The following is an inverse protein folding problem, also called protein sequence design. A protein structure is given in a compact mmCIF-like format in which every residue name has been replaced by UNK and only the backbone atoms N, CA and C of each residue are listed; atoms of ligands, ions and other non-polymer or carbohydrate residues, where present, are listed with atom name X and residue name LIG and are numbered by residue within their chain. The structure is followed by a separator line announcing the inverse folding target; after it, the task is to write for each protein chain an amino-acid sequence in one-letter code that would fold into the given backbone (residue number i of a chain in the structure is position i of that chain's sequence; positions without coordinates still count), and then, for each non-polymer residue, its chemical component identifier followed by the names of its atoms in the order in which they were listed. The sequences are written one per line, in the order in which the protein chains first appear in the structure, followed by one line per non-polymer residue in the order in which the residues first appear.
data_IF_539189601005
#
_entry.id   IF_539189601005
#
_cell.length_a   1.000
_cell.length_b   1.000
_cell.length_c   1.000
_cell.angle_alpha   90.00
_cell.angle_beta   90.00
_cell.angle_gamma   90.00
#
_symmetry.space_group_name_H-M   'P 1'
#
loop_
_entity.id
_entity.type
_entity.pdbx_description
1 polymer ?
#
# COMPACT_ATOMS: atom_id res chain seq x y z
N UNK A 1 -18.75 13.22 11.83
CA UNK A 1 -19.54 13.43 10.76
C UNK A 1 -18.75 13.62 9.51
N UNK A 2 -17.99 14.42 8.73
CA UNK A 2 -17.69 14.10 7.17
C UNK A 2 -17.47 12.55 7.36
N UNK A 3 -16.09 12.16 8.37
CA UNK A 3 -15.73 10.94 8.11
C UNK A 3 -16.41 9.69 7.55
N UNK A 4 -17.66 9.94 8.40
CA UNK A 4 -18.72 8.91 8.61
C UNK A 4 -19.59 8.48 7.59
N UNK A 5 -19.85 9.67 6.59
CA UNK A 5 -20.21 10.12 4.93
C UNK A 5 -19.40 9.55 4.46
N UNK A 6 -17.97 10.06 4.84
CA UNK A 6 -17.38 9.35 3.56
C UNK A 6 -16.66 7.57 3.21
N UNK A 7 -17.03 7.17 4.71
CA UNK A 7 -16.79 5.80 5.08
C UNK A 7 -17.90 5.16 4.29
N UNK A 8 -19.22 5.76 4.56
CA UNK A 8 -20.65 4.87 4.05
C UNK A 8 -20.55 5.01 2.47
N UNK A 9 -20.42 6.33 1.94
CA UNK A 9 -19.62 6.16 0.28
C UNK A 9 -19.01 5.79 -0.21
N UNK A 10 -17.54 5.17 0.75
CA UNK A 10 -16.60 4.42 0.17
C UNK A 10 -17.32 2.47 -0.14
N UNK A 11 -17.79 2.54 1.12
CA UNK A 11 -18.70 0.88 1.73
C UNK A 11 -19.52 0.88 0.57
N UNK A 12 -19.80 2.04 -0.12
CA UNK A 12 -21.30 1.63 -1.29
C UNK A 12 -20.58 1.15 -2.29
N UNK A 13 -19.55 1.94 -2.64
CA UNK A 13 -19.00 1.82 -4.18
C UNK A 13 -18.41 0.41 -3.92
N UNK A 14 -17.45 0.08 -2.71
CA UNK A 14 -17.04 -1.11 -2.76
C UNK A 14 -18.19 -2.41 -2.64
N UNK A 15 -19.14 -2.42 -2.15
CA UNK A 15 -20.60 -3.70 -2.61
C UNK A 15 -21.26 -3.48 -4.02
N UNK A 16 -20.72 -2.04 -4.39
CA UNK A 16 -21.45 -2.20 -6.24
C UNK A 16 -20.09 -2.74 -6.86
N UNK A 17 -19.20 -3.06 -6.75
CA UNK A 17 -18.35 -3.31 -7.40
C UNK A 17 -18.33 -4.86 -6.95
N UNK A 18 -18.26 -5.54 -5.68
CA UNK A 18 -18.16 -6.67 -5.10
C UNK A 18 -19.35 -7.53 -5.58
N UNK A 19 -20.61 -6.89 -5.57
CA UNK A 19 -21.94 -7.36 -6.49
C UNK A 19 -21.62 -7.37 -8.17
N UNK A 20 -20.53 -7.32 -8.63
CA UNK A 20 -20.30 -7.50 -10.24
C UNK A 20 -20.53 -5.99 -10.74
N UNK A 21 -21.71 -5.25 -10.35
CA UNK A 21 -21.88 -4.40 -10.86
C UNK A 21 -20.43 -3.36 -11.45
N UNK A 22 -21.08 -3.30 -13.05
CA UNK A 22 -19.86 -2.75 -13.67
C UNK A 22 -20.03 -1.50 -13.91
N UNK A 23 -19.35 -0.60 -13.05
CA UNK A 23 -19.09 0.70 -12.87
C UNK A 23 -17.78 1.73 -12.78
N UNK A 24 -17.73 2.27 -13.97
CA UNK A 24 -16.41 3.30 -14.05
C UNK A 24 -16.59 4.93 -13.68
N UNK A 25 -16.20 4.68 -12.62
CA UNK A 25 -16.21 6.32 -11.68
C UNK A 25 -14.87 7.12 -12.42
N UNK A 26 -15.44 8.28 -12.71
CA UNK A 26 -13.87 9.32 -13.02
C UNK A 26 -13.67 9.73 -11.68
N UNK A 27 -12.42 10.38 -11.76
CA UNK A 27 -11.65 11.08 -10.91
C UNK A 27 -12.95 11.84 -10.15
N UNK A 28 -13.53 13.21 -11.12
CA UNK A 28 -14.32 14.03 -10.97
C UNK A 28 -15.26 13.84 -10.22
N UNK A 29 -16.31 12.43 -10.93
CA UNK A 29 -17.22 11.60 -10.14
C UNK A 29 -16.88 11.53 -8.40
N UNK A 30 -15.93 10.64 -8.32
CA UNK A 30 -15.51 10.47 -6.99
C UNK A 30 -15.60 11.67 -6.28
N UNK A 31 -14.70 12.34 -6.62
CA UNK A 31 -14.69 14.22 -5.81
C UNK A 31 -15.95 14.56 -5.66
N UNK A 32 -16.79 14.70 -6.55
CA UNK A 32 -18.10 14.97 -5.92
C UNK A 32 -18.67 14.51 -5.27
N UNK A 33 -18.43 13.41 -4.84
CA UNK A 33 -18.90 12.20 -3.75
C UNK A 33 -18.42 12.47 -2.50
N UNK A 34 -17.34 13.17 -2.35
CA UNK A 34 -16.19 13.28 -1.15
C UNK A 34 -15.06 11.76 -1.36
N UNK A 35 -15.36 11.39 -2.12
CA UNK A 35 -13.82 10.15 -2.45
C UNK A 35 -12.88 10.41 -2.96
N UNK A 36 -11.68 10.49 -1.86
CA UNK A 36 -10.43 10.39 -2.07
C UNK A 36 -9.46 9.86 -2.36
N UNK A 37 -8.24 9.43 -2.85
CA UNK A 37 -7.41 8.97 -2.99
C UNK A 37 -6.17 9.18 -3.09
N UNK A 38 -5.50 9.03 -1.77
CA UNK A 38 -4.12 10.12 -1.23
C UNK A 38 -3.55 9.39 -1.75
N UNK A 39 -2.19 10.62 -2.19
CA UNK A 39 -0.94 10.31 -2.76
C UNK A 39 -0.21 9.70 -1.47
N UNK A 40 0.61 8.40 -1.28
CA UNK A 40 1.23 7.23 -0.56
C UNK A 40 2.38 7.93 -0.21
N UNK A 41 3.00 8.97 0.73
CA UNK A 41 4.41 9.24 0.75
C UNK A 41 5.21 8.74 1.78
N UNK A 42 5.84 7.41 1.70
CA UNK A 42 6.68 7.00 2.70
C UNK A 42 8.09 7.02 2.92
N UNK A 43 8.71 7.53 3.79
CA UNK A 43 10.15 8.14 4.35
C UNK A 43 10.77 6.46 4.74
N UNK A 44 12.02 6.79 4.27
CA UNK A 44 13.08 5.92 4.87
C UNK A 44 13.23 5.34 6.15
N UNK A 45 12.62 5.71 6.98
CA UNK A 45 12.75 5.40 8.40
C UNK A 45 11.70 4.47 8.45
N UNK A 46 10.19 5.06 7.89
CA UNK A 46 9.41 3.91 7.83
C UNK A 46 9.61 2.96 7.58
N UNK A 47 10.11 2.86 5.86
CA UNK A 47 10.49 1.51 5.08
C UNK A 47 11.40 0.67 6.28
N UNK A 48 12.62 1.69 6.56
CA UNK A 48 13.16 0.51 8.15
C UNK A 48 12.05 -0.25 9.11
N UNK A 49 11.34 0.78 9.28
CA UNK A 49 10.46 0.07 10.44
C UNK A 49 9.33 -0.89 10.17
N UNK A 50 9.01 -0.77 8.56
CA UNK A 50 8.17 -1.77 8.21
C UNK A 50 8.58 -2.98 7.94
N UNK A 51 9.95 -3.37 7.78
CA UNK A 51 10.77 -4.52 7.21
C UNK A 51 11.38 -4.79 8.88
N UNK A 52 11.46 -4.17 9.95
CA UNK A 52 11.61 -4.57 11.45
C UNK A 52 10.15 -5.59 11.77
N UNK A 53 9.37 -4.68 11.26
CA UNK A 53 7.70 -5.78 11.58
C UNK A 53 7.89 -7.46 11.36
N UNK A 54 8.25 -6.97 9.68
CA UNK A 54 8.75 -8.37 9.20
C UNK A 54 9.06 -9.23 9.74
N UNK A 55 10.41 -8.87 10.04
CA UNK A 55 11.27 -9.55 11.36
C UNK A 55 12.44 -10.09 9.98
N UNK A 56 12.69 -9.74 8.84
CA UNK A 56 13.47 -9.90 7.83
C UNK A 56 14.75 -8.88 7.67
N UNK A 57 15.55 -9.90 6.98
CA UNK A 57 16.93 -9.28 6.69
C UNK A 57 16.66 -8.11 5.37
N UNK A 58 17.43 -7.06 5.02
CA UNK A 58 16.93 -6.38 3.97
C UNK A 58 17.17 -7.54 2.47
N UNK A 59 17.67 -8.39 2.05
CA UNK A 59 17.85 -9.33 1.32
C UNK A 59 16.49 -10.15 1.39
N UNK A 60 16.06 -10.45 2.32
CA UNK A 60 15.16 -10.80 2.08
C UNK A 60 13.61 -10.70 1.79
N UNK A 61 13.67 -9.22 2.27
CA UNK A 61 13.04 -8.34 2.30
C UNK A 61 12.64 -7.89 0.95
N UNK A 62 13.80 -7.77 0.12
CA UNK A 62 13.82 -7.27 -1.38
C UNK A 62 13.23 -8.78 -1.82
N UNK A 63 13.72 -10.07 -2.09
CA UNK A 63 13.15 -11.42 -2.23
C UNK A 63 11.07 -11.42 -2.10
N UNK A 64 10.79 -10.76 -0.59
CA UNK A 64 9.34 -10.58 -0.51
C UNK A 64 8.83 -9.91 -1.55
N UNK A 65 9.40 -8.87 -1.98
CA UNK A 65 8.93 -7.47 -2.83
C UNK A 65 9.25 -7.66 -4.08
N UNK A 66 9.83 -8.91 -4.22
CA UNK A 66 10.32 -8.93 -5.95
C UNK A 66 10.80 -7.39 -6.12
N UNK A 67 11.33 -6.97 -5.67
CA UNK A 67 13.08 -5.96 -6.14
C UNK A 67 14.05 -6.58 -5.69
N UNK A 68 15.43 -5.50 -6.41
CA UNK A 68 16.60 -5.60 -6.32
C UNK A 68 16.92 -5.28 -4.60
N UNK A 69 18.23 -5.99 -3.51
CA UNK A 69 18.59 -5.58 -2.62
C UNK A 69 18.78 -4.52 -2.74
N UNK A 70 19.99 -3.89 -3.52
CA UNK A 70 20.34 -2.51 -3.48
C UNK A 70 19.19 -1.56 -3.59
N UNK A 71 17.89 -1.82 -4.21
CA UNK A 71 16.81 -0.56 -3.89
C UNK A 71 16.57 -0.53 -2.43
N UNK A 72 16.22 -1.88 -1.84
CA UNK A 72 15.39 -1.51 -0.67
C UNK A 72 16.81 -1.12 0.66
N UNK A 73 18.07 -1.37 0.09
CA UNK A 73 19.58 -0.53 0.72
C UNK A 73 19.18 0.96 0.33
N UNK A 74 18.84 1.40 -0.56
CA UNK A 74 18.91 2.93 -1.06
C UNK A 74 17.57 3.12 -0.53
N UNK A 75 16.43 2.86 -0.56
CA UNK A 75 15.70 3.55 -0.24
C UNK A 75 15.62 3.82 1.72
N UNK A 76 16.24 2.93 2.27
CA UNK A 76 16.69 3.00 3.59
C UNK A 76 17.70 3.71 3.69
N UNK A 77 18.60 4.47 2.92
CA UNK A 77 19.86 5.48 3.29
C UNK A 77 19.56 6.65 2.81
N UNK A 78 17.95 6.63 2.15
CA UNK A 78 16.96 7.66 1.55
C UNK A 78 17.82 8.45 0.38
N UNK A 79 18.31 7.63 -0.15
CA UNK A 79 18.86 8.21 -1.38
C UNK A 79 18.25 8.16 -2.69
N UNK A 80 16.83 7.06 -2.66
CA UNK A 80 16.04 6.82 -3.70
C UNK A 80 14.71 6.32 -2.99
N UNK A 81 13.62 7.00 -3.49
CA UNK A 81 12.25 6.39 -2.91
C UNK A 81 11.48 5.42 -4.05
N UNK A 82 10.85 4.40 -3.39
CA UNK A 82 10.12 3.75 -3.97
C UNK A 82 9.11 4.26 -4.28
N UNK A 83 8.63 3.61 -5.94
CA UNK A 83 7.94 4.33 -7.13
C UNK A 83 6.68 3.14 -7.27
N UNK A 84 5.50 4.12 -7.72
CA UNK A 84 4.66 3.01 -7.95
C UNK A 84 3.70 2.13 -7.11
N UNK A 85 3.14 0.90 -7.18
CA UNK A 85 2.68 0.16 -6.85
C UNK A 85 3.52 -0.84 -5.62
N UNK A 86 4.93 -0.01 -5.75
CA UNK A 86 6.33 -0.59 -4.22
C UNK A 86 5.28 0.23 -3.11
N UNK A 87 5.17 1.15 -2.93
CA UNK A 87 4.16 2.12 -2.11
C UNK A 87 3.41 1.67 -1.60
N UNK A 88 2.04 1.25 -2.42
CA UNK A 88 1.13 0.65 -1.79
C UNK A 88 1.57 -0.83 -1.21
N UNK A 89 2.52 -1.42 -2.03
CA UNK A 89 2.54 -3.19 -1.08
C UNK A 89 3.32 -2.49 0.18
N UNK A 90 4.33 -1.64 0.14
CA UNK A 90 4.97 -1.10 1.73
C UNK A 90 3.72 -0.80 2.35
N UNK A 91 2.67 0.40 1.93
CA UNK A 91 1.71 0.74 3.25
C UNK A 91 0.83 -0.64 3.57
N UNK A 92 0.66 -1.52 2.91
CA UNK A 92 -0.13 -2.93 2.88
C UNK A 92 0.68 -3.25 4.19
N UNK A 93 2.08 -3.61 4.10
CA UNK A 93 3.01 -4.11 4.77
C UNK A 93 3.02 -3.69 6.02
N UNK A 94 3.01 -2.30 6.20
CA UNK A 94 2.78 -1.40 7.35
C UNK A 94 1.81 -1.47 8.32
N UNK A 95 0.60 -2.26 7.74
CA UNK A 95 -0.90 -2.43 8.52
C UNK A 95 -0.86 -3.69 8.48
N UNK A 96 -0.40 -4.68 8.18
CA UNK A 96 -0.55 -6.19 7.82
C UNK A 96 1.57 -6.84 7.79
N UNK A 97 2.20 -6.59 8.70
CA UNK A 97 3.81 -7.10 8.30
C UNK A 97 3.33 -8.77 7.80
N UNK A 98 2.52 -9.40 8.26
CA UNK A 98 2.62 -11.36 7.55
C UNK A 98 1.82 -11.00 6.01
N UNK A 99 1.69 -10.18 5.94
CA UNK A 99 0.48 -9.98 4.49
C UNK A 99 1.61 -11.05 3.32
N UNK A 100 2.41 -10.97 3.29
CA UNK A 100 3.41 -12.01 2.07
C UNK A 100 4.22 -12.93 2.69
N UNK A 101 3.72 -13.33 4.22
CA UNK A 101 4.42 -14.33 4.11
C UNK A 101 4.17 -15.91 3.57
N UNK A 102 2.94 -15.64 2.57
CA UNK A 102 2.60 -16.75 1.92
C UNK A 102 3.92 -16.68 0.92
N UNK A 103 4.61 -16.07 0.60
CA UNK A 103 5.60 -16.43 -0.38
C UNK A 103 6.85 -17.12 0.24
N UNK A 104 7.01 -17.33 1.47
CA UNK A 104 7.80 -18.07 2.09
C UNK A 104 7.28 -19.94 2.56
N UNK A 105 8.16 -20.54 1.57
CA UNK A 105 7.69 -21.63 1.40
C UNK A 105 8.42 -22.63 2.08
N UNK A 106 8.14 -23.64 2.71
CA UNK A 106 9.11 -24.53 3.83
C UNK A 106 9.54 -26.26 3.04
#
# INVERSE_FOLDING_TARGET
MRESIKKAIGTTIQEMLESGFESSFTKKELNSLGVKIPKIVITSTQIKGIRKKTNVSQTIFAELLNVSPSSVRQWEQGTRVPTGSTKVLLELLDKSPHLLDYRISV
#
